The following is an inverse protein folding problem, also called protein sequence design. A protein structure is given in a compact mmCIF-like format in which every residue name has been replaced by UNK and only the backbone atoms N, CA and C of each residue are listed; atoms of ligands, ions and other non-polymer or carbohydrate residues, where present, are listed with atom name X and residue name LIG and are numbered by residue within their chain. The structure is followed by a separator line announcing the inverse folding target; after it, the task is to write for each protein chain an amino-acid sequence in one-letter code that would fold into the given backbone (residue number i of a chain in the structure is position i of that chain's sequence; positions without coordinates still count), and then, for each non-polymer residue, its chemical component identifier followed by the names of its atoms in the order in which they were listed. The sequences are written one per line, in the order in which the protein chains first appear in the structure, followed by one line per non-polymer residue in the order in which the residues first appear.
data_IF_671320208492
#
_entry.id   IF_671320208492
#
_cell.length_a   1.000
_cell.length_b   1.000
_cell.length_c   1.000
_cell.angle_alpha   90.00
_cell.angle_beta   90.00
_cell.angle_gamma   90.00
#
_symmetry.space_group_name_H-M   'P 1'
#
loop_
_entity.id
_entity.type
_entity.pdbx_description
1 polymer ?
#
# COMPACT_ATOMS: atom_id res chain seq x y z
N UNK A 1 2.17 -17.28 -16.69
CA UNK A 1 3.09 -16.33 -16.75
C UNK A 1 2.05 -14.78 -16.69
N UNK A 2 1.51 -14.84 -17.31
CA UNK A 2 0.56 -13.29 -17.49
C UNK A 2 -0.27 -13.38 -16.77
N UNK A 3 -1.31 -14.18 -15.66
CA UNK A 3 -2.01 -14.46 -15.29
C UNK A 3 -1.96 -14.04 -13.77
N UNK A 4 -0.75 -14.43 -13.32
CA UNK A 4 -0.21 -13.97 -12.46
C UNK A 4 0.19 -12.61 -11.90
N UNK A 5 0.50 -12.08 -12.92
CA UNK A 5 1.20 -10.79 -12.79
C UNK A 5 -0.20 -10.23 -12.66
N UNK A 6 -0.95 -10.21 -13.82
CA UNK A 6 -2.03 -9.32 -13.66
C UNK A 6 -3.31 -9.97 -12.15
N UNK A 7 -3.05 -10.89 -11.70
CA UNK A 7 -3.87 -11.26 -10.56
C UNK A 7 -3.11 -10.40 -9.05
N UNK A 8 -1.42 -10.54 -9.35
CA UNK A 8 -0.51 -10.09 -8.38
C UNK A 8 -0.99 -8.02 -8.28
N UNK A 9 -0.81 -8.20 -9.35
CA UNK A 9 -0.95 -6.46 -9.75
C UNK A 9 -2.13 -6.00 -8.60
N UNK A 10 -3.12 -6.29 -9.44
CA UNK A 10 -4.91 -6.34 -8.62
C UNK A 10 -4.96 -6.27 -7.38
N UNK A 11 -3.71 -7.72 -6.81
CA UNK A 11 -3.75 -7.34 -5.13
C UNK A 11 -3.13 -6.50 -4.67
N UNK A 12 -2.39 -6.20 -5.64
CA UNK A 12 -1.25 -4.71 -4.48
C UNK A 12 -1.95 -3.25 -4.99
N UNK A 13 -2.66 -3.08 -5.85
CA UNK A 13 -3.61 -2.04 -6.21
C UNK A 13 -4.90 -1.89 -5.43
N UNK A 14 -5.13 -2.80 -4.51
CA UNK A 14 -6.53 -3.43 -4.18
C UNK A 14 -6.22 -2.88 -2.63
N UNK A 15 -5.07 -3.61 -1.98
CA UNK A 15 -3.85 -3.24 -0.93
C UNK A 15 -3.98 -1.85 -0.84
N UNK A 16 -3.56 -1.25 -1.69
CA UNK A 16 -2.84 0.32 -1.63
C UNK A 16 -3.84 1.26 -2.02
N UNK A 17 -4.80 1.18 -2.91
CA UNK A 17 -5.73 2.31 -3.28
C UNK A 17 -7.07 1.55 -2.25
N UNK A 18 -7.37 0.74 -1.51
CA UNK A 18 -8.51 0.29 -0.65
C UNK A 18 -8.98 1.31 -0.08
N UNK A 19 -7.78 1.65 1.20
CA UNK A 19 -7.93 2.91 2.04
C UNK A 19 -8.40 4.30 1.72
N UNK A 20 -7.66 4.50 0.33
CA UNK A 20 -8.55 5.92 -0.16
C UNK A 20 -9.73 5.38 -0.68
N UNK A 21 -10.47 4.58 -1.41
CA UNK A 21 -11.64 4.76 -1.71
C UNK A 21 -12.76 4.41 -0.12
N UNK A 22 -12.24 3.46 0.50
CA UNK A 22 -13.07 3.64 2.02
C UNK A 22 -13.30 5.25 2.61
N UNK A 23 -12.36 5.52 2.58
CA UNK A 23 -12.54 7.17 2.96
C UNK A 23 -13.33 8.17 2.03
N UNK A 24 -13.29 7.65 0.74
CA UNK A 24 -14.37 8.02 -0.36
C UNK A 24 -15.41 8.04 -0.10
N UNK A 25 -16.01 6.54 -0.27
CA UNK A 25 -17.45 5.59 0.03
C UNK A 25 -17.64 5.98 1.54
N UNK A 26 -16.70 5.41 2.44
CA UNK A 26 -17.45 5.69 4.05
C UNK A 26 -16.69 6.55 4.96
N UNK A 27 -16.65 7.96 4.30
CA UNK A 27 -15.81 8.72 5.54
C UNK A 27 -16.15 8.44 6.79
N UNK A 28 -16.98 8.00 7.57
CA UNK A 28 -17.64 7.96 8.58
C UNK A 28 -17.20 6.53 9.62
N UNK A 29 -16.08 5.45 8.62
CA UNK A 29 -16.32 4.48 8.87
C UNK A 29 -15.93 4.23 10.48
N UNK A 30 -16.03 3.42 11.39
CA UNK A 30 -15.10 3.27 12.23
C UNK A 30 -13.50 3.34 11.83
N UNK A 31 -12.91 3.37 13.39
CA UNK A 31 -11.74 2.95 13.53
C UNK A 31 -10.05 3.85 12.47
N UNK A 32 -11.14 5.38 12.12
CA UNK A 32 -10.66 6.12 11.41
C UNK A 32 -9.33 7.34 12.07
N UNK A 33 -8.84 6.35 13.51
CA UNK A 33 -7.91 6.61 14.66
C UNK A 33 -6.39 6.50 13.79
N UNK A 34 -5.61 7.73 13.99
CA UNK A 34 -3.81 7.48 13.92
C UNK A 34 -3.58 6.29 14.24
N UNK A 35 -2.85 5.65 13.45
CA UNK A 35 -2.21 4.26 14.04
C UNK A 35 -0.92 4.37 14.97
N UNK A 36 -0.02 5.40 14.97
CA UNK A 36 0.48 5.73 16.07
C UNK A 36 0.39 6.52 17.24
N UNK A 37 -1.34 6.86 17.23
CA UNK A 37 -2.28 7.71 18.59
C UNK A 37 -1.49 9.11 18.46
N UNK A 38 -1.04 9.67 17.44
CA UNK A 38 -0.22 11.10 17.45
C UNK A 38 1.52 11.07 18.37
N UNK A 39 1.85 10.18 18.28
CA UNK A 39 3.19 9.85 19.15
C UNK A 39 4.09 10.72 18.21
N UNK A 40 4.76 11.06 19.44
CA UNK A 40 5.92 12.24 18.48
C UNK A 40 7.71 11.64 19.23
N UNK A 41 8.16 11.36 18.43
CA UNK A 41 9.58 10.65 19.04
C UNK A 41 10.53 11.98 19.33
N UNK A 42 11.57 11.43 19.60
CA UNK A 42 12.63 12.17 20.65
C UNK A 42 13.38 13.43 19.51
N UNK A 43 13.14 13.23 18.19
CA UNK A 43 13.97 14.46 17.04
C UNK A 43 12.60 15.28 16.81
N UNK A 44 11.28 15.45 17.73
CA UNK A 44 10.63 16.32 17.52
C UNK A 44 9.30 15.63 16.36
N UNK A 45 9.71 14.82 15.49
CA UNK A 45 8.68 14.01 14.40
C UNK A 45 7.74 13.06 15.11
N UNK A 46 6.57 12.88 14.32
CA UNK A 46 5.91 12.13 14.68
C UNK A 46 6.50 10.67 13.88
N UNK A 47 6.01 9.83 14.84
CA UNK A 47 6.29 8.14 14.53
C UNK A 47 6.11 7.89 12.86
N UNK A 48 4.77 7.99 12.50
CA UNK A 48 4.44 7.86 11.31
C UNK A 48 3.55 9.09 10.25
N UNK A 49 3.01 9.48 10.86
CA UNK A 49 2.02 10.52 10.84
C UNK A 49 0.59 9.95 10.79
N UNK A 50 -0.35 11.48 10.86
CA UNK A 50 -1.85 11.19 11.03
C UNK A 50 -2.66 10.44 9.67
N UNK A 51 -2.08 10.28 8.36
CA UNK A 51 -2.48 9.53 7.36
C UNK A 51 -2.38 7.81 7.45
N UNK A 52 -1.70 7.20 8.31
CA UNK A 52 -1.70 6.17 8.79
C UNK A 52 -2.89 5.83 10.05
N UNK A 53 -3.77 4.86 9.17
CA UNK A 53 -5.08 4.81 10.42
C UNK A 53 -5.20 3.16 10.87
N UNK A 54 -5.68 3.35 11.64
CA UNK A 54 -6.26 2.06 11.75
C UNK A 54 -7.02 1.01 11.26
N UNK A 55 -8.05 1.93 10.57
CA UNK A 55 -9.29 1.63 9.19
C UNK A 55 -8.12 1.28 8.27
N UNK A 56 -7.15 1.79 7.78
CA UNK A 56 -6.48 1.69 6.70
C UNK A 56 -5.60 0.54 6.86
N UNK A 57 -4.96 0.55 7.46
CA UNK A 57 -4.04 -1.40 8.34
C UNK A 57 -4.93 -2.15 7.42
N UNK A 58 -6.36 -1.96 8.07
CA UNK A 58 -7.03 -3.37 7.83
C UNK A 58 -7.45 -3.44 6.50
N UNK A 59 -8.23 -2.26 6.24
CA UNK A 59 -8.19 -2.99 4.51
C UNK A 59 -7.40 -3.09 3.72
N UNK A 60 -5.90 -2.69 3.97
CA UNK A 60 -4.83 -2.98 3.29
C UNK A 60 -4.29 -4.55 3.71
N UNK A 61 -4.89 -5.38 4.46
CA UNK A 61 -4.48 -6.46 4.87
C UNK A 61 -5.71 -7.18 4.02
N UNK A 62 -7.39 -7.04 4.86
CA UNK A 62 -8.30 -7.82 4.41
C UNK A 62 -8.37 -7.75 3.08
N UNK A 63 -8.41 -6.43 2.25
CA UNK A 63 -9.45 -6.11 0.77
C UNK A 63 -8.47 -7.50 0.06
N UNK A 64 -7.31 -7.68 -0.51
CA UNK A 64 -6.86 -8.43 -1.08
C UNK A 64 -6.87 -9.85 -0.84
N UNK A 65 -6.99 -10.10 0.92
CA UNK A 65 -7.49 -11.52 1.39
C UNK A 65 -8.72 -11.88 0.72
N UNK A 66 -9.55 -10.75 0.71
CA UNK A 66 -11.25 -11.17 0.16
C UNK A 66 -11.19 -11.35 -1.15
N UNK A 67 -10.33 -11.12 -1.80
CA UNK A 67 -9.85 -10.75 -3.28
C UNK A 67 -9.35 -11.68 -4.01
N UNK A 68 -8.52 -12.60 -3.25
CA UNK A 68 -7.23 -13.20 -3.95
C UNK A 68 -8.00 -14.22 -4.52
N UNK A 69 -9.35 -15.27 -3.66
CA UNK A 69 -10.31 -15.99 -4.54
C UNK A 69 -10.73 -16.28 -5.59
N UNK A 70 -11.35 -14.36 -6.01
CA UNK A 70 -12.08 -13.90 -7.35
C UNK A 70 -10.85 -14.16 -8.37
N UNK A 71 -9.35 -14.10 -7.91
CA UNK A 71 -8.33 -13.86 -9.37
C UNK A 71 -7.77 -15.28 -9.48
N UNK A 72 -8.17 -16.23 -8.18
CA UNK A 72 -7.74 -17.60 -8.35
C UNK A 72 -6.49 -17.56 -7.54
N UNK A 73 -5.91 -16.85 -6.40
CA UNK A 73 -5.50 -17.15 -5.81
C UNK A 73 -5.77 -17.19 -4.37
N UNK A 74 -4.90 -17.86 -3.32
CA UNK A 74 -5.11 -18.37 -1.99
C UNK A 74 -5.35 -17.22 -1.28
N UNK A 75 -6.60 -17.18 -0.19
CA UNK A 75 -6.72 -16.08 0.65
C UNK A 75 -5.26 -16.05 1.24
N UNK A 76 -4.72 -16.59 2.04
CA UNK A 76 -3.78 -16.57 2.78
C UNK A 76 -2.89 -15.79 2.13
N UNK A 77 -2.64 -16.37 0.58
CA UNK A 77 -1.57 -15.52 -0.07
C UNK A 77 -1.99 -13.57 -0.26
N UNK A 78 -3.18 -13.57 -0.40
CA UNK A 78 -3.87 -11.85 -0.88
C UNK A 78 -3.45 -11.87 0.90
N UNK A 79 -3.88 -12.18 2.07
CA UNK A 79 -3.41 -11.41 3.07
C UNK A 79 -2.04 -11.44 3.30
N UNK A 80 -1.05 -12.54 3.22
CA UNK A 80 0.50 -11.85 3.07
C UNK A 80 0.69 -11.24 2.43
N UNK A 81 0.52 -10.83 1.12
CA UNK A 81 0.91 -9.73 0.09
C UNK A 81 0.21 -8.44 1.06
N UNK A 82 -1.36 -8.31 1.49
CA UNK A 82 -1.63 -6.75 2.25
C UNK A 82 -0.65 -7.00 3.40
N UNK A 83 -0.26 -7.57 4.26
CA UNK A 83 0.44 -7.51 5.51
C UNK A 83 1.74 -7.09 5.00
N UNK A 84 2.40 -7.36 4.03
CA UNK A 84 3.74 -7.19 3.58
C UNK A 84 3.91 -5.91 2.29
N UNK A 85 2.82 -5.57 2.31
CA UNK A 85 2.73 -4.15 1.26
C UNK A 85 2.58 -3.34 2.30
N UNK A 86 1.58 -3.38 3.89
CA UNK A 86 1.22 -2.38 4.66
C UNK A 86 2.34 -2.71 5.68
N UNK A 87 3.31 -3.51 5.76
CA UNK A 87 4.79 -3.13 6.20
C UNK A 87 5.73 -2.00 5.46
N UNK A 88 6.04 -2.30 4.53
CA UNK A 88 6.46 -1.59 3.47
C UNK A 88 5.70 -0.44 3.37
N UNK A 89 4.68 -0.04 3.52
CA UNK A 89 4.13 1.60 3.39
C UNK A 89 4.52 2.03 4.79
N UNK A 90 4.52 1.54 6.16
CA UNK A 90 4.75 1.94 7.44
C UNK A 90 6.16 2.35 7.36
N UNK A 91 6.93 1.16 6.98
CA UNK A 91 8.87 1.68 7.09
C UNK A 91 8.94 2.62 6.49
N UNK A 92 8.43 2.81 4.87
CA UNK A 92 8.41 4.16 4.60
C UNK A 92 7.94 5.18 5.33
N UNK A 93 6.97 5.23 5.28
CA UNK A 93 5.78 6.19 6.47
C UNK A 93 7.13 6.88 7.59
N UNK A 94 7.46 5.76 8.44
CA UNK A 94 8.32 6.06 9.56
C UNK A 94 10.13 6.81 8.71
N UNK A 95 10.50 6.47 7.42
CA UNK A 95 11.29 6.24 7.35
C UNK A 95 11.56 7.74 6.75
N UNK A 96 10.11 8.71 6.11
CA UNK A 96 10.10 9.59 5.55
C UNK A 96 10.10 10.40 6.69
N UNK A 97 9.41 10.28 7.91
CA UNK A 97 9.34 10.90 9.16
C UNK A 97 11.33 10.92 9.18
N UNK A 98 12.23 10.21 9.23
CA UNK A 98 13.27 10.11 10.23
C UNK A 98 14.16 11.14 9.34
N UNK A 99 13.77 11.18 7.51
CA UNK A 99 14.14 12.08 6.96
C UNK A 99 13.58 13.12 6.60
N UNK A 100 12.71 13.60 7.75
CA UNK A 100 12.05 15.48 7.90
C UNK A 100 11.20 15.64 6.78
N UNK A 101 10.49 14.80 6.10
CA UNK A 101 9.96 14.64 4.87
C UNK A 101 8.46 14.89 6.08
N UNK A 102 7.18 15.88 5.35
CA UNK A 102 6.51 16.56 5.97
C UNK A 102 5.02 15.03 6.10
N UNK A 103 4.22 14.90 6.86
CA UNK A 103 3.05 13.80 6.57
C UNK A 103 2.18 14.05 5.09
N UNK A 104 2.05 12.75 4.21
CA UNK A 104 1.62 13.28 2.99
C UNK A 104 3.11 13.43 1.77
N UNK A 105 4.00 13.96 2.35
CA UNK A 105 5.03 14.33 1.05
C UNK A 105 5.12 12.94 0.25
N UNK A 106 5.69 12.94 -0.88
CA UNK A 106 5.75 12.40 -1.79
C UNK A 106 7.37 12.02 -1.78
N UNK A 107 8.30 10.61 -1.80
CA UNK A 107 8.91 10.08 -1.92
C UNK A 107 8.91 9.13 -2.91
N UNK A 108 9.50 9.63 -4.30
CA UNK A 108 9.29 8.92 -5.30
C UNK A 108 9.97 7.32 -5.29
N UNK A 109 9.44 6.14 -5.57
CA UNK A 109 10.85 5.16 -5.73
C UNK A 109 10.37 4.77 -4.31
N UNK A 110 10.90 5.71 -3.10
CA UNK A 110 10.44 5.08 -1.62
C UNK A 110 9.39 4.70 -1.32
N UNK A 111 8.43 5.53 -1.89
CA UNK A 111 6.88 4.84 -1.40
C UNK A 111 6.43 3.65 -2.32
N UNK A 112 6.74 3.70 -3.89
CA UNK A 112 6.25 2.43 -4.20
C UNK A 112 7.11 1.18 -4.28
N UNK A 113 8.60 0.87 -4.36
CA UNK A 113 9.73 0.07 -4.33
C UNK A 113 9.24 -1.05 -3.01
N UNK A 114 9.39 -0.60 -1.40
CA UNK A 114 8.79 -1.48 -0.53
C UNK A 114 7.75 -1.92 -0.33
N UNK A 115 6.47 -1.38 -0.67
CA UNK A 115 4.97 -1.74 -0.39
C UNK A 115 5.20 -2.78 -1.90
N UNK A 116 5.62 -3.19 -3.17
CA UNK A 116 5.45 -3.71 -3.97
C UNK A 116 6.53 -4.97 -4.03
N UNK A 117 8.04 -4.59 -3.75
CA UNK A 117 8.89 -5.86 -4.06
C UNK A 117 8.80 -6.36 -2.30
N UNK A 118 8.54 -5.95 -1.16
CA UNK A 118 8.43 -6.76 -0.04
C UNK A 118 7.62 -8.51 -0.19
N UNK A 119 6.41 -7.66 -0.25
CA UNK A 119 5.38 -8.99 -0.66
C UNK A 119 5.38 -10.07 -1.98
N UNK A 120 6.04 -9.29 -3.21
CA UNK A 120 6.35 -9.74 -4.16
C UNK A 120 7.44 -11.00 -3.63
N UNK A 121 8.34 -10.80 -3.39
CA UNK A 121 9.43 -11.34 -3.06
C UNK A 121 9.32 -12.63 -2.17
N UNK A 122 8.17 -12.52 -1.01
CA UNK A 122 7.82 -13.26 -0.10
C UNK A 122 6.75 -14.43 -0.89
N UNK A 123 5.93 -13.89 -1.71
CA UNK A 123 5.16 -14.79 -2.51
C UNK A 123 6.15 -15.14 -3.90
N UNK A 124 6.93 -14.65 -4.04
CA UNK A 124 8.14 -15.34 -5.40
C UNK A 124 8.23 -17.48 -5.15
N UNK A 125 8.56 -17.61 -3.78
CA UNK A 125 8.82 -19.25 -3.49
C UNK A 125 7.06 -19.87 -3.97
N UNK A 126 6.39 -18.87 -3.63
CA UNK A 126 5.39 -19.29 -2.54
C UNK A 126 4.14 -20.14 -4.12
N UNK A 127 4.44 -18.70 -5.50
CA UNK A 127 3.42 -19.07 -6.03
C UNK A 127 4.79 -19.78 -7.65
N UNK A 128 5.92 -19.84 -7.33
CA UNK A 128 6.93 -19.94 -8.40
C UNK A 128 7.08 -19.13 -9.36
N UNK A 129 7.14 -17.61 -9.03
CA UNK A 129 7.38 -16.48 -9.98
C UNK A 129 8.60 -16.71 -10.27
N UNK A 130 8.86 -16.43 -11.18
CA UNK A 130 10.22 -15.97 -11.74
C UNK A 130 10.85 -14.53 -11.41
N UNK A 131 12.01 -13.84 -11.76
CA UNK A 131 12.32 -12.62 -11.78
C UNK A 131 12.00 -11.25 -12.07
N UNK A 132 11.66 -12.22 -13.40
CA UNK A 132 11.07 -11.23 -14.59
C UNK A 132 9.24 -10.65 -14.45
N UNK A 133 8.99 -11.79 -13.61
CA UNK A 133 7.40 -11.37 -13.32
C UNK A 133 7.09 -10.11 -11.80
N UNK A 134 8.41 -10.90 -11.23
CA UNK A 134 8.64 -9.94 -9.80
C UNK A 134 8.85 -8.54 -10.11
N UNK A 135 9.59 -7.74 -11.07
CA UNK A 135 10.50 -6.66 -11.72
C UNK A 135 8.94 -6.24 -12.65
N UNK A 136 8.19 -7.01 -13.28
CA UNK A 136 7.28 -5.99 -13.85
C UNK A 136 5.83 -6.28 -13.18
N UNK A 137 5.92 -6.71 -12.22
CA UNK A 137 4.45 -6.25 -11.41
C UNK A 137 5.13 -5.43 -10.46
N UNK A 138 6.10 -4.73 -9.86
CA UNK A 138 6.41 -3.97 -9.66
C UNK A 138 6.38 -3.03 -9.96
N UNK A 139 7.21 -2.88 -11.63
CA UNK A 139 7.19 -1.68 -12.41
C UNK A 139 5.53 -1.28 -12.55
N UNK A 140 4.87 -2.40 -13.22
CA UNK A 140 3.52 -1.69 -13.15
C UNK A 140 2.55 -1.44 -12.09
N UNK A 141 2.63 -1.92 -11.11
CA UNK A 141 2.38 -1.22 -9.42
C UNK A 141 2.92 -0.04 -9.21
N UNK A 142 4.03 0.28 -9.71
CA UNK A 142 4.50 1.85 -9.66
C UNK A 142 3.92 3.13 -10.41
N UNK A 143 3.96 2.64 -11.37
CA UNK A 143 3.17 3.05 -12.32
C UNK A 143 1.80 3.42 -12.34
N UNK A 144 0.68 2.89 -12.14
CA UNK A 144 -0.22 2.70 -11.75
C UNK A 144 -0.78 3.58 -10.73
N UNK A 145 0.49 3.10 -9.67
CA UNK A 145 0.19 4.02 -8.26
C UNK A 145 0.13 5.85 -8.15
N UNK A 146 1.03 5.63 -9.21
CA UNK A 146 1.45 6.86 -9.67
C UNK A 146 0.05 8.01 -10.28
N UNK A 147 -0.30 6.80 -11.41
CA UNK A 147 -1.32 7.40 -12.36
C UNK A 147 -2.19 7.72 -11.54
N UNK A 148 -2.80 6.77 -10.46
CA UNK A 148 -4.17 6.70 -9.55
C UNK A 148 -3.97 8.11 -8.86
N UNK A 149 -2.91 8.55 -8.04
CA UNK A 149 -2.35 9.24 -7.17
C UNK A 149 -2.62 11.05 -7.94
N UNK A 150 -1.91 10.45 -9.16
CA UNK A 150 -2.84 11.94 -9.91
C UNK A 150 -3.84 12.20 -10.15
N UNK A 151 -4.74 11.15 -10.61
CA UNK A 151 -6.31 10.86 -11.12
C UNK A 151 -7.11 11.03 -9.60
N UNK A 152 -6.58 10.81 -8.33
CA UNK A 152 -7.25 11.12 -7.05
C UNK A 152 -6.82 12.73 -6.76
N UNK A 153 -5.79 13.40 -6.94
CA UNK A 153 -5.86 14.77 -6.81
C UNK A 153 -6.62 15.38 -7.81
N UNK A 154 -6.74 15.36 -9.03
CA UNK A 154 -7.48 16.18 -10.08
C UNK A 154 -8.91 15.67 -9.72
N UNK A 155 -9.40 14.86 -9.39
CA UNK A 155 -10.60 14.70 -8.71
C UNK A 155 -10.95 15.19 -7.26
N UNK A 156 -9.80 16.08 -6.83
CA UNK A 156 -9.97 16.72 -5.50
C UNK A 156 -10.30 15.93 -4.24
N UNK A 157 -9.51 14.42 -3.84
CA UNK A 157 -9.44 13.61 -3.13
C UNK A 157 -8.15 13.05 -2.22
N UNK A 158 -7.58 14.19 -2.76
CA UNK A 158 -6.16 14.25 -2.13
C UNK A 158 -5.59 15.67 -2.06
N UNK A 159 -4.74 16.64 -1.27
CA UNK A 159 -4.58 17.70 -1.80
C UNK A 159 -3.18 17.89 -2.18
N UNK A 160 -2.48 16.52 -2.58
CA UNK A 160 -1.11 16.73 -3.32
C UNK A 160 -1.20 15.34 -3.86
N UNK A 161 -0.71 15.42 -5.20
CA UNK A 161 -0.42 14.29 -6.13
C UNK A 161 1.12 13.48 -5.44
N UNK A 162 1.28 12.55 -4.85
CA UNK A 162 2.29 11.00 -5.15
C UNK A 162 3.04 11.64 -6.43
#
# INVERSE_FOLDING_TARGET
MTREVLALLLLLLVAHGGPLLLRMFWPRAPMGVPLDGGRVMADGRPLLGGSKTVRGVLVMMLAPALLAPVVGVSPWIGLLLGSLSTLGDLGTSFLKRRLGLAPGAMALGLDQLPEALLPLLACKPLLGLGWGEVLLTALLFALADLALSRISWLLGFREHPH
#
